data_IF_074502574415
#
_entry.id   IF_074502574415
#
_cell.length_a   1.000
_cell.length_b   1.000
_cell.length_c   1.000
_cell.angle_alpha   90.00
_cell.angle_beta   90.00
_cell.angle_gamma   90.00
#
_symmetry.space_group_name_H-M   'P 1'
#
loop_
_entity.id
_entity.type
_entity.pdbx_description
1 polymer ?
2 non-polymer ?
3 water ?
#
# COMPACT_ATOMS: atom_id res chain seq x y z
N UNK A 5 1.79 -15.36 -0.20
CA UNK A 5 0.46 -14.69 -0.05
C UNK A 5 0.36 -13.41 -0.87
N UNK A 6 0.35 -13.55 -2.20
CA UNK A 6 0.48 -12.43 -3.15
C UNK A 6 1.90 -12.33 -3.67
N UNK A 7 2.86 -12.96 -3.00
CA UNK A 7 4.29 -12.93 -3.39
C UNK A 7 4.56 -14.00 -4.44
N UNK A 8 5.46 -13.67 -5.36
CA UNK A 8 5.98 -14.61 -6.39
C UNK A 8 6.71 -15.76 -5.72
N UNK A 9 7.11 -16.70 -6.55
CA UNK A 9 8.08 -17.77 -6.20
C UNK A 9 9.43 -17.13 -5.84
N UNK A 10 10.31 -17.87 -5.18
CA UNK A 10 11.69 -17.36 -4.94
C UNK A 10 12.43 -17.23 -6.26
N UNK A 11 13.21 -16.16 -6.39
CA UNK A 11 13.97 -15.88 -7.63
C UNK A 11 15.44 -15.66 -7.27
N UNK A 12 16.32 -16.04 -8.16
CA UNK A 12 17.76 -15.71 -8.04
C UNK A 12 17.92 -14.19 -8.04
N UNK A 13 18.98 -13.67 -7.43
CA UNK A 13 19.25 -12.24 -7.55
C UNK A 13 19.43 -11.83 -9.02
N UNK A 14 19.07 -10.61 -9.32
CA UNK A 14 19.30 -9.99 -10.63
C UNK A 14 19.91 -8.61 -10.38
N UNK A 15 20.33 -7.92 -11.43
CA UNK A 15 21.05 -6.65 -11.30
C UNK A 15 20.16 -5.66 -10.54
N UNK A 16 18.90 -5.63 -10.91
CA UNK A 16 17.92 -4.66 -10.38
C UNK A 16 17.78 -4.83 -8.86
N UNK A 17 17.44 -6.00 -8.38
CA UNK A 17 17.23 -6.24 -6.93
C UNK A 17 18.55 -6.16 -6.16
N UNK A 18 19.66 -6.55 -6.75
CA UNK A 18 20.97 -6.45 -6.07
C UNK A 18 21.28 -4.99 -5.72
N UNK A 19 20.99 -4.06 -6.63
CA UNK A 19 21.19 -2.62 -6.38
C UNK A 19 20.30 -2.17 -5.22
N UNK A 20 19.09 -2.68 -5.15
CA UNK A 20 18.16 -2.31 -4.05
C UNK A 20 18.73 -2.81 -2.71
N UNK A 21 19.22 -4.02 -2.65
CA UNK A 21 19.76 -4.57 -1.36
C UNK A 21 20.98 -3.74 -0.96
N UNK A 22 21.83 -3.44 -1.93
CA UNK A 22 23.07 -2.66 -1.67
C UNK A 22 22.68 -1.28 -1.15
N UNK A 23 21.65 -0.67 -1.73
CA UNK A 23 21.19 0.66 -1.25
C UNK A 23 20.73 0.59 0.20
N UNK A 24 20.22 -0.55 0.65
CA UNK A 24 19.65 -0.65 2.02
C UNK A 24 20.70 -0.98 3.07
N UNK A 25 21.97 -1.15 2.71
CA UNK A 25 22.98 -1.72 3.63
C UNK A 25 23.18 -0.81 4.85
N UNK A 26 23.25 0.51 4.64
CA UNK A 26 23.36 1.48 5.74
C UNK A 26 22.23 1.27 6.76
N UNK A 27 20.98 1.17 6.30
CA UNK A 27 19.84 1.01 7.24
C UNK A 27 19.92 -0.37 7.89
N UNK A 28 20.38 -1.37 7.16
CA UNK A 28 20.55 -2.73 7.72
C UNK A 28 21.49 -2.66 8.93
N UNK A 29 22.68 -2.12 8.73
CA UNK A 29 23.75 -2.14 9.75
C UNK A 29 23.30 -1.39 10.99
N UNK A 30 22.52 -0.34 10.78
CA UNK A 30 22.07 0.55 11.87
C UNK A 30 20.97 -0.15 12.66
N UNK A 31 20.00 -0.77 11.97
CA UNK A 31 18.90 -1.49 12.65
C UNK A 31 19.48 -2.64 13.48
N UNK A 32 20.56 -3.26 13.02
CA UNK A 32 21.12 -4.46 13.69
C UNK A 32 22.16 -4.05 14.72
N UNK A 33 22.57 -2.77 14.73
CA UNK A 33 23.66 -2.26 15.59
C UNK A 33 24.96 -2.99 15.25
N UNK A 34 25.23 -3.19 13.97
CA UNK A 34 26.47 -3.84 13.46
C UNK A 34 27.37 -2.75 12.89
N UNK A 35 28.44 -2.33 13.60
CA UNK A 35 29.16 -1.11 13.19
C UNK A 35 30.23 -1.24 12.10
N UNK A 36 30.69 -2.47 11.81
CA UNK A 36 31.89 -2.69 10.95
C UNK A 36 31.53 -2.92 9.48
N UNK A 37 30.24 -2.84 9.12
CA UNK A 37 29.74 -3.06 7.73
C UNK A 37 30.14 -4.43 7.20
N UNK A 38 29.72 -5.54 7.84
CA UNK A 38 30.09 -6.87 7.36
C UNK A 38 29.45 -7.15 6.00
N UNK A 39 29.96 -8.18 5.33
CA UNK A 39 29.45 -8.58 3.99
C UNK A 39 27.97 -8.95 4.14
N UNK A 40 27.13 -8.34 3.32
CA UNK A 40 25.71 -8.79 3.15
C UNK A 40 25.64 -9.63 1.88
N UNK A 41 25.37 -10.92 2.02
CA UNK A 41 25.24 -11.85 0.86
C UNK A 41 23.76 -11.99 0.48
N UNK A 42 23.43 -11.60 -0.76
CA UNK A 42 22.05 -11.62 -1.28
C UNK A 42 21.81 -12.94 -1.98
N UNK A 43 20.89 -13.75 -1.46
CA UNK A 43 20.73 -15.16 -1.90
C UNK A 43 19.56 -15.33 -2.87
N UNK A 44 18.43 -14.68 -2.63
CA UNK A 44 17.22 -14.88 -3.43
C UNK A 44 16.17 -13.90 -2.97
N UNK A 45 15.13 -13.72 -3.78
CA UNK A 45 14.07 -12.80 -3.34
C UNK A 45 12.73 -13.22 -3.91
N UNK A 46 11.68 -12.73 -3.30
CA UNK A 46 10.37 -12.74 -3.98
C UNK A 46 9.74 -11.36 -3.90
N UNK A 47 8.77 -11.15 -4.77
CA UNK A 47 8.21 -9.80 -5.00
C UNK A 47 6.69 -9.89 -5.07
N UNK A 48 6.08 -8.76 -4.76
CA UNK A 48 4.60 -8.61 -4.75
C UNK A 48 4.28 -7.21 -5.25
N UNK A 49 3.79 -7.12 -6.47
CA UNK A 49 3.36 -5.82 -7.03
C UNK A 49 2.12 -5.38 -6.28
N UNK A 50 2.09 -4.13 -5.84
CA UNK A 50 0.89 -3.57 -5.15
C UNK A 50 0.56 -2.23 -5.81
N UNK A 51 -0.59 -2.15 -6.45
CA UNK A 51 -0.98 -0.95 -7.21
C UNK A 51 -2.48 -0.73 -7.03
N UNK A 52 -2.88 0.53 -6.93
CA UNK A 52 -4.31 0.90 -6.81
C UNK A 52 -4.44 2.35 -6.44
N UNK A 53 -5.64 2.74 -6.02
CA UNK A 53 -5.93 4.17 -5.73
C UNK A 53 -6.64 4.24 -4.40
N UNK A 54 -6.19 5.13 -3.53
CA UNK A 54 -6.90 5.43 -2.28
C UNK A 54 -7.85 6.60 -2.56
N UNK A 55 -9.10 6.44 -2.18
CA UNK A 55 -10.12 7.48 -2.33
C UNK A 55 -10.53 7.95 -0.95
N UNK A 56 -10.61 9.27 -0.79
CA UNK A 56 -11.34 9.87 0.35
C UNK A 56 -12.67 10.39 -0.17
N UNK A 57 -13.75 9.69 0.12
CA UNK A 57 -15.09 10.08 -0.35
C UNK A 57 -15.82 10.85 0.76
N UNK A 58 -16.15 12.11 0.51
CA UNK A 58 -17.02 12.90 1.41
C UNK A 58 -18.48 12.59 1.09
N UNK A 59 -19.20 12.09 2.08
CA UNK A 59 -20.60 11.63 1.93
C UNK A 59 -21.43 12.13 3.11
N UNK A 60 -22.72 12.29 2.88
CA UNK A 60 -23.70 12.65 3.92
C UNK A 60 -24.66 11.49 4.10
N UNK A 61 -24.84 11.10 5.36
CA UNK A 61 -25.77 10.00 5.78
C UNK A 61 -26.62 10.54 6.92
N UNK A 62 -27.93 10.55 6.74
CA UNK A 62 -28.83 11.31 7.61
C UNK A 62 -28.42 12.77 7.59
N UNK A 63 -28.07 13.33 8.75
CA UNK A 63 -27.62 14.74 8.89
C UNK A 63 -26.12 14.81 9.22
N UNK A 64 -25.38 13.71 9.03
CA UNK A 64 -23.95 13.64 9.40
C UNK A 64 -23.05 13.54 8.16
N UNK A 65 -21.86 14.09 8.25
CA UNK A 65 -20.87 14.07 7.15
C UNK A 65 -19.71 13.14 7.50
N UNK A 66 -19.36 12.24 6.58
CA UNK A 66 -18.28 11.24 6.77
C UNK A 66 -17.21 11.34 5.70
N UNK A 67 -16.00 10.99 6.10
CA UNK A 67 -14.91 10.60 5.20
C UNK A 67 -14.96 9.08 5.06
N UNK A 68 -15.10 8.61 3.82
CA UNK A 68 -15.07 7.19 3.42
C UNK A 68 -13.74 6.93 2.75
N UNK A 69 -12.87 6.16 3.40
CA UNK A 69 -11.55 5.77 2.87
C UNK A 69 -11.72 4.43 2.15
N UNK A 70 -11.58 4.45 0.83
CA UNK A 70 -11.84 3.24 -0.01
C UNK A 70 -10.59 3.00 -0.83
N UNK A 71 -10.13 1.77 -0.83
CA UNK A 71 -8.98 1.38 -1.68
C UNK A 71 -9.49 0.52 -2.84
N UNK A 72 -9.15 0.94 -4.05
CA UNK A 72 -9.54 0.24 -5.29
C UNK A 72 -8.27 -0.30 -5.92
N UNK A 73 -8.05 -1.64 -5.90
CA UNK A 73 -6.85 -2.21 -6.48
C UNK A 73 -6.89 -2.04 -7.99
N UNK A 74 -5.71 -1.88 -8.58
CA UNK A 74 -5.61 -1.86 -10.05
C UNK A 74 -6.30 -3.10 -10.62
N UNK A 75 -7.00 -2.94 -11.73
CA UNK A 75 -7.81 -4.00 -12.34
C UNK A 75 -9.24 -4.01 -11.81
N UNK A 76 -9.52 -3.36 -10.69
CA UNK A 76 -10.89 -3.26 -10.13
C UNK A 76 -11.49 -1.90 -10.48
N UNK A 77 -12.80 -1.87 -10.63
CA UNK A 77 -13.58 -0.62 -10.66
C UNK A 77 -14.87 -0.85 -9.87
N UNK A 78 -15.77 0.12 -9.86
CA UNK A 78 -17.10 -0.06 -9.26
C UNK A 78 -17.87 -1.21 -9.91
N UNK A 79 -17.52 -1.55 -11.15
CA UNK A 79 -18.22 -2.59 -11.94
C UNK A 79 -17.38 -3.85 -12.16
N UNK A 80 -16.05 -3.76 -12.15
CA UNK A 80 -15.13 -4.88 -12.51
C UNK A 80 -14.41 -5.36 -11.26
N UNK A 81 -14.53 -6.64 -10.96
CA UNK A 81 -13.88 -7.26 -9.77
C UNK A 81 -14.07 -6.31 -8.59
N UNK A 82 -15.29 -5.85 -8.43
CA UNK A 82 -15.63 -4.87 -7.39
C UNK A 82 -15.62 -5.52 -6.00
N UNK A 83 -15.55 -6.84 -5.93
CA UNK A 83 -15.45 -7.58 -4.62
C UNK A 83 -14.08 -7.32 -3.97
N UNK A 84 -13.12 -6.80 -4.72
CA UNK A 84 -11.78 -6.55 -4.15
C UNK A 84 -11.64 -5.11 -3.63
N UNK A 85 -12.64 -4.27 -3.85
CA UNK A 85 -12.59 -2.89 -3.33
C UNK A 85 -12.69 -3.02 -1.79
N UNK A 86 -11.88 -2.26 -1.09
CA UNK A 86 -11.79 -2.32 0.40
C UNK A 86 -12.31 -1.01 1.01
N UNK A 87 -13.24 -1.11 1.96
CA UNK A 87 -13.58 0.00 2.87
C UNK A 87 -12.57 -0.01 4.02
N UNK A 88 -11.50 0.77 3.90
CA UNK A 88 -10.36 0.72 4.84
C UNK A 88 -10.67 1.51 6.11
N UNK A 89 -11.40 2.61 6.02
CA UNK A 89 -11.73 3.41 7.23
C UNK A 89 -12.92 4.30 6.93
N UNK A 90 -13.64 4.65 7.99
CA UNK A 90 -14.85 5.49 7.93
C UNK A 90 -14.87 6.33 9.20
N UNK A 91 -15.02 7.65 9.08
CA UNK A 91 -15.14 8.49 10.30
C UNK A 91 -15.85 9.79 9.97
N UNK A 92 -16.45 10.40 10.99
CA UNK A 92 -17.10 11.71 10.79
C UNK A 92 -16.06 12.70 10.27
N UNK A 93 -16.44 13.48 9.25
CA UNK A 93 -15.54 14.49 8.63
C UNK A 93 -14.98 15.39 9.74
N UNK A 94 -15.78 15.63 10.77
CA UNK A 94 -15.45 16.57 11.88
C UNK A 94 -14.40 15.98 12.84
N UNK A 95 -13.89 14.78 12.59
CA UNK A 95 -12.84 14.14 13.44
C UNK A 95 -11.57 13.92 12.59
N UNK B 5 1.96 9.74 -0.78
CA UNK B 5 1.36 10.19 0.52
C UNK B 5 0.58 11.48 0.43
N UNK B 6 0.28 11.96 -0.80
CA UNK B 6 -0.46 13.21 -1.01
C UNK B 6 -1.76 12.99 -1.76
N UNK B 7 -2.88 13.29 -1.13
CA UNK B 7 -4.19 13.23 -1.80
C UNK B 7 -4.33 14.41 -2.76
N UNK B 8 -5.09 14.20 -3.83
CA UNK B 8 -5.43 15.25 -4.82
C UNK B 8 -6.22 16.37 -4.13
N UNK B 9 -6.51 17.41 -4.89
CA UNK B 9 -7.49 18.44 -4.47
C UNK B 9 -8.89 17.82 -4.51
N UNK B 10 -9.84 18.43 -3.82
CA UNK B 10 -11.24 17.93 -3.85
C UNK B 10 -11.77 18.03 -5.28
N UNK B 11 -12.54 17.02 -5.68
CA UNK B 11 -13.19 16.97 -6.99
C UNK B 11 -14.67 16.62 -6.81
N UNK B 12 -15.47 17.13 -7.72
CA UNK B 12 -16.90 16.78 -7.86
C UNK B 12 -17.01 15.29 -8.11
N UNK B 13 -18.09 14.67 -7.62
CA UNK B 13 -18.40 13.30 -8.01
C UNK B 13 -18.44 13.13 -9.54
N UNK B 14 -18.04 11.97 -10.01
CA UNK B 14 -18.24 11.53 -11.40
C UNK B 14 -18.88 10.15 -11.35
N UNK B 15 -19.20 9.60 -12.53
CA UNK B 15 -19.88 8.29 -12.61
C UNK B 15 -18.98 7.21 -12.03
N UNK B 16 -17.68 7.28 -12.33
CA UNK B 16 -16.73 6.22 -11.94
C UNK B 16 -16.65 6.13 -10.40
N UNK B 17 -16.47 7.25 -9.73
CA UNK B 17 -16.37 7.25 -8.24
C UNK B 17 -17.75 7.01 -7.60
N UNK B 18 -18.82 7.52 -8.18
CA UNK B 18 -20.19 7.25 -7.67
C UNK B 18 -20.42 5.75 -7.63
N UNK B 19 -20.02 5.03 -8.68
CA UNK B 19 -20.21 3.56 -8.71
C UNK B 19 -19.44 2.93 -7.55
N UNK B 20 -18.25 3.44 -7.27
CA UNK B 20 -17.43 2.90 -6.16
C UNK B 20 -18.13 3.17 -4.83
N UNK B 21 -18.65 4.38 -4.64
CA UNK B 21 -19.35 4.70 -3.35
C UNK B 21 -20.57 3.77 -3.24
N UNK B 22 -21.34 3.64 -4.32
CA UNK B 22 -22.58 2.81 -4.26
C UNK B 22 -22.18 1.37 -3.99
N UNK B 23 -21.07 0.89 -4.55
CA UNK B 23 -20.61 -0.51 -4.34
C UNK B 23 -20.34 -0.75 -2.85
N UNK B 24 -19.98 0.29 -2.11
CA UNK B 24 -19.55 0.11 -0.70
C UNK B 24 -20.73 0.29 0.27
N UNK B 25 -21.93 0.55 -0.21
CA UNK B 25 -23.06 0.93 0.69
C UNK B 25 -23.36 -0.21 1.67
N UNK B 26 -23.40 -1.45 1.20
CA UNK B 26 -23.63 -2.62 2.07
C UNK B 26 -22.65 -2.58 3.24
N UNK B 27 -21.36 -2.49 2.96
CA UNK B 27 -20.32 -2.51 4.01
C UNK B 27 -20.42 -1.25 4.88
N UNK B 28 -20.87 -0.15 4.30
CA UNK B 28 -21.01 1.13 5.03
C UNK B 28 -22.10 0.99 6.10
N UNK B 29 -23.26 0.46 5.72
CA UNK B 29 -24.42 0.37 6.63
C UNK B 29 -24.10 -0.56 7.79
N UNK B 30 -23.20 -1.52 7.58
CA UNK B 30 -22.82 -2.49 8.65
C UNK B 30 -21.83 -1.83 9.60
N UNK B 31 -20.78 -1.20 9.08
CA UNK B 31 -19.78 -0.52 9.94
C UNK B 31 -20.44 0.60 10.76
N UNK B 32 -21.63 1.07 10.37
CA UNK B 32 -22.33 2.18 11.07
C UNK B 32 -23.54 1.69 11.85
N UNK B 33 -23.96 0.44 11.65
CA UNK B 33 -25.13 -0.19 12.33
C UNK B 33 -26.42 0.52 11.90
N UNK B 34 -26.44 1.06 10.68
CA UNK B 34 -27.62 1.75 10.11
C UNK B 34 -28.39 0.75 9.25
N UNK B 35 -29.55 0.23 9.71
CA UNK B 35 -30.18 -0.92 9.06
C UNK B 35 -31.28 -0.55 8.04
N UNK B 36 -31.85 0.65 8.16
CA UNK B 36 -32.94 1.13 7.26
C UNK B 36 -32.35 1.50 5.88
N UNK B 37 -31.02 1.45 5.74
CA UNK B 37 -30.32 1.83 4.48
C UNK B 37 -30.70 3.26 4.11
N UNK B 38 -30.40 4.24 4.97
CA UNK B 38 -30.70 5.64 4.66
C UNK B 38 -29.90 6.06 3.42
N UNK B 39 -30.40 7.08 2.73
CA UNK B 39 -29.74 7.59 1.52
C UNK B 39 -28.31 8.04 1.87
N UNK B 40 -27.37 7.71 1.00
CA UNK B 40 -25.97 8.19 1.09
C UNK B 40 -25.76 9.19 -0.03
N UNK B 41 -25.54 10.44 0.33
CA UNK B 41 -25.30 11.51 -0.67
C UNK B 41 -23.80 11.69 -0.83
N UNK B 42 -23.32 11.57 -2.06
CA UNK B 42 -21.88 11.65 -2.40
C UNK B 42 -21.54 13.08 -2.81
N UNK B 43 -20.63 13.73 -2.11
CA UNK B 43 -20.49 15.20 -2.26
C UNK B 43 -19.24 15.57 -3.04
N UNK B 44 -18.13 14.86 -2.84
CA UNK B 44 -16.81 15.24 -3.40
C UNK B 44 -15.83 14.18 -2.96
N UNK B 45 -14.69 14.13 -3.63
CA UNK B 45 -13.68 13.13 -3.25
C UNK B 45 -12.30 13.63 -3.59
N UNK B 46 -11.33 13.04 -2.90
CA UNK B 46 -9.90 13.18 -3.29
C UNK B 46 -9.34 11.79 -3.53
N UNK B 47 -8.28 11.73 -4.32
CA UNK B 47 -7.68 10.42 -4.64
C UNK B 47 -6.17 10.49 -4.46
N UNK B 48 -5.54 9.34 -4.28
CA UNK B 48 -4.08 9.21 -4.17
C UNK B 48 -3.69 7.90 -4.83
N UNK B 49 -2.99 7.96 -5.95
CA UNK B 49 -2.41 6.74 -6.59
C UNK B 49 -1.37 6.18 -5.62
N UNK B 50 -1.37 4.87 -5.45
CA UNK B 50 -0.33 4.16 -4.66
C UNK B 50 0.15 2.97 -5.47
N UNK B 51 1.41 2.98 -5.86
CA UNK B 51 2.00 1.94 -6.71
C UNK B 51 3.40 1.63 -6.23
N UNK B 52 3.77 0.35 -6.21
CA UNK B 52 5.14 -0.04 -5.85
C UNK B 52 5.28 -1.54 -5.81
N UNK B 53 6.44 -2.01 -5.37
CA UNK B 53 6.68 -3.48 -5.26
C UNK B 53 7.16 -3.73 -3.86
N UNK B 54 6.56 -4.71 -3.18
CA UNK B 54 7.14 -5.22 -1.92
C UNK B 54 8.09 -6.34 -2.26
N UNK B 55 9.28 -6.30 -1.69
CA UNK B 55 10.31 -7.33 -1.89
C UNK B 55 10.55 -8.01 -0.56
N UNK B 56 10.68 -9.33 -0.60
CA UNK B 56 11.24 -10.11 0.53
C UNK B 56 12.62 -10.58 0.07
N UNK B 57 13.65 -9.97 0.62
CA UNK B 57 15.06 -10.26 0.25
C UNK B 57 15.64 -11.22 1.30
N UNK B 58 16.11 -12.40 0.85
CA UNK B 58 16.85 -13.34 1.72
C UNK B 58 18.34 -13.00 1.66
N UNK B 59 18.94 -12.70 2.81
CA UNK B 59 20.35 -12.25 2.87
C UNK B 59 21.05 -13.00 4.00
N UNK B 60 22.34 -13.17 3.85
CA UNK B 60 23.20 -13.75 4.89
C UNK B 60 24.10 -12.63 5.40
N UNK B 61 24.08 -12.40 6.72
CA UNK B 61 25.06 -11.53 7.41
C UNK B 61 25.70 -12.35 8.54
N UNK B 62 27.02 -12.45 8.53
CA UNK B 62 27.73 -13.33 9.47
C UNK B 62 27.38 -14.77 9.17
N UNK B 63 26.97 -15.53 10.18
CA UNK B 63 26.46 -16.91 10.02
C UNK B 63 24.93 -16.95 10.11
N UNK B 64 24.25 -15.79 10.10
CA UNK B 64 22.78 -15.69 10.27
C UNK B 64 22.09 -15.31 8.95
N UNK B 65 20.88 -15.80 8.79
CA UNK B 65 20.07 -15.56 7.56
C UNK B 65 18.92 -14.65 7.92
N UNK B 66 18.68 -13.64 7.09
CA UNK B 66 17.59 -12.65 7.36
C UNK B 66 16.59 -12.55 6.22
N UNK B 67 15.36 -12.18 6.59
CA UNK B 67 14.35 -11.68 5.64
C UNK B 67 14.33 -10.14 5.69
N UNK B 68 14.69 -9.50 4.60
CA UNK B 68 14.65 -8.02 4.43
C UNK B 68 13.37 -7.67 3.69
N UNK B 69 12.39 -7.10 4.38
CA UNK B 69 11.13 -6.65 3.72
C UNK B 69 11.34 -5.21 3.29
N UNK B 70 11.28 -4.98 1.99
CA UNK B 70 11.62 -3.67 1.39
C UNK B 70 10.49 -3.24 0.49
N UNK B 71 10.10 -1.99 0.58
CA UNK B 71 9.08 -1.42 -0.33
C UNK B 71 9.71 -0.40 -1.27
N UNK B 72 9.53 -0.63 -2.55
CA UNK B 72 10.05 0.31 -3.59
C UNK B 72 8.86 0.94 -4.25
N UNK B 73 8.61 2.25 -4.01
CA UNK B 73 7.54 2.94 -4.71
C UNK B 73 7.84 3.07 -6.19
N UNK B 74 6.78 3.03 -6.99
CA UNK B 74 6.86 3.38 -8.42
C UNK B 74 7.70 4.65 -8.61
N UNK B 75 8.56 4.63 -9.61
CA UNK B 75 9.46 5.75 -9.91
C UNK B 75 10.81 5.65 -9.21
N UNK B 76 10.92 4.85 -8.14
CA UNK B 76 12.21 4.60 -7.48
C UNK B 76 12.83 3.30 -7.98
N UNK B 77 14.15 3.26 -8.01
CA UNK B 77 14.97 2.04 -8.17
C UNK B 77 16.12 2.10 -7.16
N UNK B 78 17.01 1.13 -7.17
CA UNK B 78 18.24 1.18 -6.36
C UNK B 78 19.09 2.40 -6.71
N UNK B 79 18.89 3.01 -7.88
CA UNK B 79 19.67 4.16 -8.41
C UNK B 79 18.86 5.45 -8.50
N UNK B 80 17.56 5.38 -8.68
CA UNK B 80 16.69 6.57 -8.94
C UNK B 80 15.82 6.79 -7.73
N UNK B 81 15.92 7.97 -7.13
CA UNK B 81 15.05 8.37 -6.03
C UNK B 81 15.10 7.28 -4.95
N UNK B 82 16.29 6.77 -4.72
CA UNK B 82 16.50 5.58 -3.87
C UNK B 82 16.25 5.94 -2.41
N UNK B 83 16.18 7.22 -2.07
CA UNK B 83 15.91 7.71 -0.70
C UNK B 83 14.48 7.36 -0.29
N UNK B 84 13.61 7.08 -1.26
CA UNK B 84 12.21 6.74 -0.98
C UNK B 84 12.01 5.23 -0.79
N UNK B 85 13.02 4.41 -1.00
CA UNK B 85 12.87 2.97 -0.71
C UNK B 85 12.77 2.81 0.82
N UNK B 86 11.84 1.99 1.26
CA UNK B 86 11.55 1.79 2.70
C UNK B 86 12.04 0.39 3.15
N UNK B 87 12.78 0.34 4.25
CA UNK B 87 13.10 -0.93 4.94
C UNK B 87 11.94 -1.16 5.90
N UNK B 88 10.93 -1.92 5.48
CA UNK B 88 9.66 -1.99 6.23
C UNK B 88 9.78 -2.97 7.38
N UNK B 89 10.62 -4.00 7.23
CA UNK B 89 10.77 -5.00 8.31
C UNK B 89 12.08 -5.76 8.12
N UNK B 90 12.59 -6.29 9.21
CA UNK B 90 13.83 -7.09 9.19
C UNK B 90 13.78 -8.11 10.33
N UNK B 91 13.98 -9.39 10.02
CA UNK B 91 14.00 -10.44 11.06
C UNK B 91 14.80 -11.65 10.58
N UNK B 92 15.24 -12.46 11.53
CA UNK B 92 15.86 -13.76 11.21
C UNK B 92 14.88 -14.56 10.35
N UNK B 93 15.38 -15.15 9.27
CA UNK B 93 14.56 -16.00 8.38
C UNK B 93 13.83 -17.06 9.21
N UNK B 94 14.31 -17.37 10.42
CA UNK B 94 13.67 -18.30 11.37
C UNK B 94 12.35 -17.70 11.90
#
# INVERSE_FOLDING_TARGET
>A
SKLVGGFSEWKDPDAYTTKIVKAMESKLFEKLSLPNQPEVSFLRYREQIVSGVNYCMRVKIGSDFYDLHIYVPLGSTGDIKSHLIQLTDLHLASELTHSH
>B
SKLVGGFSEWKDPDAYTTKIVKAMESKLFEKLSLPNQPEVSFLRYREQIVSGVNYCMRVKIGSDFYDLHIYVPLGSTGDIKSHLIQLTDLHLASELTHSH
#
